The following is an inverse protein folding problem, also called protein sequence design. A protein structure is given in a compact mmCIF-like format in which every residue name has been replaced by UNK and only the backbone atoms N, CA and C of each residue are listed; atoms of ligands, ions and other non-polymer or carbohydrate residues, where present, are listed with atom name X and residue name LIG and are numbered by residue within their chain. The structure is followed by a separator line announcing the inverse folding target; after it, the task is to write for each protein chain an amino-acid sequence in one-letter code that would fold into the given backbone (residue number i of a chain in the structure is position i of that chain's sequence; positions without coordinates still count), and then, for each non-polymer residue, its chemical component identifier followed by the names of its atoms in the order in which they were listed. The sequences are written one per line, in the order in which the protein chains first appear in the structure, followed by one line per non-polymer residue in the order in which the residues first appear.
data_IF_181658476246
#
_entry.id   IF_181658476246
#
_cell.length_a   1.000
_cell.length_b   1.000
_cell.length_c   1.000
_cell.angle_alpha   90.00
_cell.angle_beta   90.00
_cell.angle_gamma   90.00
#
_symmetry.space_group_name_H-M   'P 1'
#
loop_
_entity.id
_entity.type
_entity.pdbx_description
1 polymer ?
#
# COMPACT_ATOMS: atom_id res chain seq x y z
N UNK A 1 -3.71 -17.36 12.20
CA UNK A 1 -4.43 -16.28 12.55
C UNK A 1 -4.44 -15.51 11.28
N UNK A 2 -5.33 -15.07 10.52
CA UNK A 2 -4.32 -13.85 9.86
C UNK A 2 -4.72 -12.41 10.58
N UNK A 3 -3.84 -12.25 10.80
CA UNK A 3 -3.87 -10.47 12.04
C UNK A 3 -3.74 -9.42 11.12
N UNK A 4 -4.93 -8.71 10.29
CA UNK A 4 -5.36 -7.49 9.52
C UNK A 4 -5.75 -6.50 10.59
N UNK A 5 -5.39 -5.50 10.26
CA UNK A 5 -5.45 -4.05 10.85
C UNK A 5 -7.47 -3.82 10.70
N UNK A 6 -8.03 -3.68 11.39
CA UNK A 6 -9.40 -3.46 11.46
C UNK A 6 -9.94 -1.90 10.42
N UNK A 7 -8.95 -0.82 10.67
CA UNK A 7 -8.97 0.13 9.34
C UNK A 7 -8.79 -0.65 7.96
N UNK A 8 -8.18 -1.74 7.80
CA UNK A 8 -8.09 -2.28 5.83
C UNK A 8 -9.40 -3.04 5.65
N UNK A 9 -9.86 -3.30 6.74
CA UNK A 9 -11.29 -3.79 6.73
C UNK A 9 -12.10 -2.97 6.67
N UNK A 10 -12.51 -2.36 7.71
CA UNK A 10 -14.08 -1.02 7.80
C UNK A 10 -13.61 0.17 7.64
N UNK A 11 -12.64 0.57 6.92
CA UNK A 11 -12.46 1.78 6.15
C UNK A 11 -11.80 1.51 4.68
N UNK A 12 -10.57 1.32 4.75
CA UNK A 12 -9.37 1.23 3.39
C UNK A 12 -10.54 0.59 2.55
N UNK A 13 -10.69 -0.61 2.76
CA UNK A 13 -11.68 -1.70 1.47
C UNK A 13 -12.70 -0.91 1.10
N UNK A 14 -13.42 -0.19 1.86
CA UNK A 14 -14.76 0.49 1.60
C UNK A 14 -14.24 1.56 0.93
N UNK A 15 -13.00 2.57 1.38
CA UNK A 15 -12.53 3.66 0.12
C UNK A 15 -12.12 3.33 -0.81
N UNK A 16 -11.40 2.21 -0.99
CA UNK A 16 -10.81 1.86 -2.53
C UNK A 16 -11.86 1.22 -3.19
N UNK A 17 -12.36 0.44 -2.77
CA UNK A 17 -13.14 -0.37 -3.37
C UNK A 17 -14.77 0.52 -3.53
N UNK A 18 -15.35 0.66 -2.92
CA UNK A 18 -16.50 1.16 -2.75
C UNK A 18 -16.70 2.97 -3.55
N UNK A 19 -16.02 3.65 -2.62
CA UNK A 19 -15.87 5.31 -2.65
C UNK A 19 -14.80 5.29 -3.96
N UNK A 20 -13.93 4.88 -4.08
CA UNK A 20 -12.91 5.29 -5.32
C UNK A 20 -13.47 4.52 -6.41
N UNK A 21 -13.86 3.32 -6.51
CA UNK A 21 -13.81 1.91 -7.36
C UNK A 21 -12.42 1.32 -8.35
N UNK A 22 -11.54 1.56 -7.18
CA UNK A 22 -10.59 0.85 -7.48
C UNK A 22 -10.25 -0.34 -6.71
N UNK A 23 -10.91 -1.48 -7.02
CA UNK A 23 -10.43 -2.70 -6.89
C UNK A 23 -9.21 -3.47 -6.75
N UNK A 24 -8.55 -2.75 -7.55
CA UNK A 24 -7.04 -2.98 -8.16
C UNK A 24 -5.99 -2.94 -6.76
N UNK A 25 -5.99 -1.31 -6.80
CA UNK A 25 -5.75 -0.91 -5.67
C UNK A 25 -5.52 -1.37 -4.26
N UNK A 26 -6.81 -1.59 -3.69
CA UNK A 26 -6.67 -2.41 -2.21
C UNK A 26 -5.97 -3.84 -2.77
N UNK A 27 -6.07 -4.36 -3.63
CA UNK A 27 -5.35 -6.10 -4.10
C UNK A 27 -3.84 -5.40 -3.99
N UNK A 28 -3.25 -4.62 -4.57
CA UNK A 28 -1.93 -4.14 -4.87
C UNK A 28 -1.39 -3.61 -3.47
N UNK A 29 -2.02 -2.61 -2.64
CA UNK A 29 -2.09 -2.60 -1.24
C UNK A 29 -1.89 -3.63 0.19
N UNK A 30 -2.57 -4.68 -0.27
CA UNK A 30 -2.66 -5.70 0.38
C UNK A 30 -1.45 -6.82 0.76
N UNK A 31 -1.39 -6.94 -1.25
CA UNK A 31 0.00 -7.61 -1.56
C UNK A 31 1.10 -7.15 -1.22
N UNK A 32 1.59 -5.63 -1.56
CA UNK A 32 2.82 -5.08 -0.90
C UNK A 32 3.16 -4.85 0.54
N UNK A 33 1.73 -4.77 1.24
CA UNK A 33 1.89 -4.58 2.69
C UNK A 33 2.39 -6.17 3.20
N UNK A 34 2.11 -7.10 3.10
CA UNK A 34 2.56 -8.45 3.12
C UNK A 34 3.51 -8.39 2.68
N UNK A 35 4.06 -8.28 1.71
CA UNK A 35 5.76 -8.34 1.16
C UNK A 35 6.34 -7.72 1.90
N UNK A 36 6.23 -6.16 1.77
CA UNK A 36 7.18 -5.10 3.18
C UNK A 36 7.08 -5.60 4.01
N UNK A 37 6.32 -6.72 4.96
CA UNK A 37 6.46 -7.10 6.15
C UNK A 37 7.16 -8.20 6.25
N UNK A 38 7.27 -9.39 5.05
CA UNK A 38 8.18 -10.48 4.44
C UNK A 38 9.73 -9.86 4.36
N UNK A 39 9.78 -8.91 4.09
CA UNK A 39 11.16 -8.81 3.22
C UNK A 39 11.83 -8.01 4.55
N UNK A 40 10.96 -7.34 5.53
CA UNK A 40 11.43 -6.23 6.87
C UNK A 40 12.07 -5.02 5.86
N UNK A 41 11.46 -4.46 5.22
CA UNK A 41 11.74 -3.73 4.17
C UNK A 41 11.04 -2.99 2.97
N UNK A 42 11.34 -2.03 2.00
CA UNK A 42 11.04 -1.20 0.83
C UNK A 42 10.79 -2.39 -0.27
N UNK A 43 10.12 -2.86 -1.04
CA UNK A 43 9.66 -3.92 -2.06
C UNK A 43 10.17 -3.14 -3.62
N UNK A 44 11.12 -3.95 -3.87
CA UNK A 44 11.48 -3.60 -5.65
C UNK A 44 11.03 -4.42 -5.89
N UNK A 45 10.24 -4.33 -6.88
CA UNK A 45 9.33 -5.04 -8.26
C UNK A 45 9.04 -4.56 -8.98
N UNK A 46 9.03 -5.00 -10.51
CA UNK A 46 8.59 -4.17 -11.89
C UNK A 46 7.13 -4.41 -11.59
N UNK A 47 6.15 -3.48 -12.28
CA UNK A 47 4.91 -3.53 -12.39
C UNK A 47 4.29 -4.60 -13.11
N UNK A 48 5.37 -5.51 -14.16
CA UNK A 48 4.59 -6.83 -14.54
C UNK A 48 5.00 -8.21 -13.37
N UNK A 49 6.15 -8.03 -12.84
CA UNK A 49 5.90 -8.91 -11.67
C UNK A 49 5.00 -8.63 -10.61
N UNK A 50 4.75 -7.92 -10.23
CA UNK A 50 3.51 -6.96 -9.63
C UNK A 50 1.86 -7.75 -9.83
N UNK A 51 1.93 -7.34 -11.38
CA UNK A 51 1.08 -8.02 -11.84
C UNK A 51 0.57 -9.09 -11.93
N UNK A 52 1.86 -9.99 -11.87
CA UNK A 52 1.04 -11.87 -12.02
C UNK A 52 1.00 -11.95 -10.62
N UNK A 53 1.98 -11.51 -10.12
CA UNK A 53 1.42 -11.49 -8.09
C UNK A 53 0.37 -11.67 -7.18
N UNK A 54 -0.34 -10.56 -8.34
CA UNK A 54 -1.91 -9.97 -7.42
C UNK A 54 -2.70 -10.72 -8.40
N UNK A 55 -2.63 -11.08 -9.74
CA UNK A 55 -3.42 -11.49 -10.92
C UNK A 55 -4.10 -10.37 -11.45
N UNK A 56 -3.41 -9.44 -12.21
CA UNK A 56 -3.57 -8.44 -12.71
C UNK A 56 -3.22 -7.89 -14.08
N UNK A 57 -3.70 -7.08 -14.82
CA UNK A 57 -3.02 -6.78 -15.63
C UNK A 57 -1.95 -5.87 -15.38
N UNK A 58 -0.87 -5.43 -16.33
CA UNK A 58 0.27 -4.61 -16.13
C UNK A 58 -0.21 -3.25 -15.99
N UNK A 59 -0.93 -2.68 -16.99
CA UNK A 59 -1.77 -1.49 -16.97
C UNK A 59 -2.91 -1.45 -15.86
N UNK A 60 -3.37 -2.34 -15.30
CA UNK A 60 -4.43 -2.01 -13.42
C UNK A 60 -3.40 -2.48 -12.94
N UNK A 61 -2.33 -2.85 -12.64
CA UNK A 61 -1.16 -2.58 -11.50
C UNK A 61 -0.46 -1.48 -11.81
N UNK A 62 -0.34 -0.83 -13.17
CA UNK A 62 0.10 0.41 -13.19
C UNK A 62 -0.44 1.49 -12.16
N UNK A 63 -1.57 1.29 -12.52
CA UNK A 63 -2.70 2.13 -12.39
C UNK A 63 -3.31 2.40 -11.04
N UNK A 64 -3.08 1.21 -10.50
CA UNK A 64 -3.69 0.81 -9.08
C UNK A 64 -2.32 1.77 -7.86
N UNK A 65 -1.17 1.08 -8.66
CA UNK A 65 -0.18 1.85 -8.20
C UNK A 65 0.17 3.73 -8.11
N UNK A 66 -0.33 3.95 -8.71
CA UNK A 66 -0.56 5.08 -9.33
C UNK A 66 -1.02 6.05 -8.69
N UNK A 67 -2.34 5.44 -8.35
CA UNK A 67 -3.74 5.70 -7.55
C UNK A 67 -3.47 5.72 -5.79
N UNK A 68 -2.67 4.51 -5.65
CA UNK A 68 -2.18 4.43 -3.82
C UNK A 68 -0.90 5.84 -3.95
N UNK A 69 -0.34 5.84 -4.92
CA UNK A 69 0.76 7.30 -4.68
C UNK A 69 0.29 8.67 -4.39
N UNK A 70 -0.64 8.41 -5.20
CA UNK A 70 -1.52 9.76 -4.93
C UNK A 70 -2.95 9.75 -3.56
N UNK A 71 -2.88 8.88 -3.36
CA UNK A 71 -3.57 8.76 -2.16
C UNK A 71 -2.59 8.46 -0.90
N UNK A 72 -1.35 8.43 -0.82
CA UNK A 72 -0.18 8.85 0.08
C UNK A 72 -0.51 7.57 0.87
N UNK A 73 -0.41 6.25 -0.15
CA UNK A 73 -1.03 4.87 0.75
C UNK A 73 0.58 3.84 0.13
N UNK A 74 1.21 4.63 -0.66
CA UNK A 74 2.51 4.15 -1.40
C UNK A 74 3.00 5.22 -1.49
N UNK A 75 4.55 4.98 -0.81
CA UNK A 75 5.14 5.63 -1.10
C UNK A 75 6.26 5.22 -2.89
N UNK A 76 6.30 5.89 -3.75
CA UNK A 76 7.10 5.33 -4.84
C UNK A 76 8.53 5.85 -5.02
N UNK A 77 9.90 5.12 -5.31
CA UNK A 77 10.85 5.35 -5.49
C UNK A 77 11.63 5.06 -6.84
N UNK A 78 12.70 5.78 -7.41
CA UNK A 78 13.25 5.06 -8.63
C UNK A 78 14.19 5.83 -8.83
N UNK A 79 15.77 5.02 -8.86
CA UNK A 79 17.42 5.48 -9.23
C UNK A 79 17.26 6.76 -10.43
N UNK A 80 16.52 6.00 -11.14
CA UNK A 80 16.81 6.47 -12.47
C UNK A 80 15.05 5.44 -13.46
N UNK A 81 14.90 6.44 -14.57
CA UNK A 81 14.25 5.73 -15.29
C UNK A 81 14.01 4.10 -15.52
N UNK A 82 15.38 3.48 -15.93
CA UNK A 82 14.90 1.98 -16.68
C UNK A 82 15.14 1.26 -14.68
N UNK A 83 15.54 1.69 -13.81
CA UNK A 83 15.69 1.42 -12.95
C UNK A 83 14.21 0.74 -12.06
N UNK A 84 13.89 -0.70 -12.04
CA UNK A 84 13.38 -1.11 -10.79
C UNK A 84 12.67 -0.37 -9.28
N UNK A 85 11.07 0.27 -9.90
CA UNK A 85 10.94 1.11 -8.64
C UNK A 85 10.37 0.21 -7.07
N UNK A 86 11.10 1.27 -6.39
CA UNK A 86 11.09 0.70 -4.84
C UNK A 86 10.03 1.11 -4.17
N UNK A 87 8.96 0.15 -3.24
CA UNK A 87 7.68 0.06 -3.20
C UNK A 87 7.74 0.70 -1.60
N UNK A 88 7.46 1.42 -0.86
CA UNK A 88 7.07 1.44 0.69
C UNK A 88 5.50 1.98 0.91
N UNK A 89 4.61 0.72 1.45
CA UNK A 89 3.46 0.90 2.08
C UNK A 89 3.58 1.64 2.98
N UNK A 90 2.24 2.45 3.21
CA UNK A 90 2.18 3.38 4.36
C UNK A 90 1.13 3.67 5.02
N UNK A 91 1.13 3.25 6.12
CA UNK A 91 -0.60 2.96 6.60
C UNK A 91 -0.41 4.45 7.91
N UNK A 92 -1.22 5.61 7.29
CA UNK A 92 -1.19 6.84 7.81
C UNK A 92 -2.22 7.01 9.02
N UNK A 93 -3.55 5.96 9.00
CA UNK A 93 -3.81 5.73 10.25
C UNK A 93 -3.33 5.15 11.70
N UNK A 94 -2.01 4.74 11.85
CA UNK A 94 -0.89 4.23 12.31
C UNK A 94 -0.20 5.45 13.11
N UNK A 95 0.29 5.90 12.03
CA UNK A 95 0.87 7.06 12.78
C UNK A 95 0.05 8.38 12.83
N UNK A 96 -1.07 8.61 12.51
CA UNK A 96 -2.11 9.62 13.34
C UNK A 96 -2.43 9.03 14.97
N UNK A 97 -2.79 7.81 15.49
CA UNK A 97 -2.79 7.05 16.62
C UNK A 97 -1.32 6.95 17.46
N UNK A 98 0.01 6.83 16.72
CA UNK A 98 0.70 7.07 17.57
C UNK A 98 1.07 8.38 18.08
N UNK A 99 0.69 9.04 17.25
CA UNK A 99 1.04 10.75 17.33
C UNK A 99 -0.04 11.44 18.91
N UNK A 100 -1.03 10.77 18.86
CA UNK A 100 -2.63 10.91 19.67
C UNK A 100 -1.82 10.09 21.39
N UNK A 101 -1.49 9.04 20.83
CA UNK A 101 -0.79 8.39 22.71
C UNK A 101 0.23 9.21 22.92
N UNK A 102 1.23 9.46 21.67
CA UNK A 102 2.41 10.54 23.01
C UNK A 102 2.35 11.65 23.13
N UNK A 103 1.39 12.57 22.74
CA UNK A 103 0.66 13.51 23.61
C UNK A 103 0.14 13.14 25.03
N UNK A 104 -0.80 12.11 25.13
CA UNK A 104 -1.43 11.60 26.27
C UNK A 104 -0.35 11.53 27.46
N UNK A 105 0.77 10.74 27.10
CA UNK A 105 2.15 10.11 28.11
C UNK A 105 2.96 11.61 28.73
N UNK A 106 2.27 12.63 28.19
CA UNK A 106 3.26 14.17 28.09
C UNK A 106 2.28 15.04 29.60
N UNK A 107 1.27 14.89 29.23
CA UNK A 107 0.14 15.28 30.46
C UNK A 107 -0.03 14.49 31.65
#
# INVERSE_FOLDING_TARGET
MLNLDDYVVDVLMRDLVGHDRRPASFLVYVWLTAEQERRQGAVQVSYQELAESVGLSKSSAQTAVSWLVRRKLLGASKENATAIPSYTVRSPWRDAARRVNLRAVSD
#
